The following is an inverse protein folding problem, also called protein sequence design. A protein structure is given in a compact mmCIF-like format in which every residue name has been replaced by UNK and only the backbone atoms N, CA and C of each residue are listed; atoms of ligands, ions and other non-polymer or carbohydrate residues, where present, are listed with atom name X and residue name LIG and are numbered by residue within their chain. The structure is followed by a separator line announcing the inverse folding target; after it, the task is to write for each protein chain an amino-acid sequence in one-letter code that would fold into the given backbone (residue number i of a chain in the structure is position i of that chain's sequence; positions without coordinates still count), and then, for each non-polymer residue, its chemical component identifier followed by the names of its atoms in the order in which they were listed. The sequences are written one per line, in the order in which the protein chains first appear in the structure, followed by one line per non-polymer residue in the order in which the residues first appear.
data_IF_184911506893
#
_entry.id   IF_184911506893
#
_cell.length_a   1.000
_cell.length_b   1.000
_cell.length_c   1.000
_cell.angle_alpha   90.00
_cell.angle_beta   90.00
_cell.angle_gamma   90.00
#
_symmetry.space_group_name_H-M   'P 1'
#
loop_
_entity.id
_entity.type
_entity.pdbx_description
1 polymer ?
#
# COMPACT_ATOMS: atom_id res chain seq x y z
N UNK A 1 -16.06 25.64 -6.95
CA UNK A 1 -15.66 25.27 -7.70
C UNK A 1 -14.94 23.72 -7.55
N UNK A 2 -15.04 23.04 -8.68
CA UNK A 2 -14.56 21.43 -8.26
C UNK A 2 -13.40 21.47 -7.69
N UNK A 3 -12.93 20.33 -7.36
CA UNK A 3 -11.27 20.02 -7.15
C UNK A 3 -11.03 19.65 -8.13
N UNK A 4 -9.28 19.39 -8.83
CA UNK A 4 -9.16 19.16 -9.97
C UNK A 4 -7.80 18.29 -9.63
N UNK A 5 -6.98 19.50 -9.43
CA UNK A 5 -5.69 18.84 -8.69
C UNK A 5 -5.54 18.39 -7.56
N UNK A 6 -5.03 17.06 -7.53
CA UNK A 6 -5.26 16.53 -6.01
C UNK A 6 -3.38 16.40 -5.97
N UNK A 7 -2.84 16.45 -4.57
CA UNK A 7 -1.61 15.63 -4.34
C UNK A 7 -1.93 14.86 -3.43
N UNK A 8 -0.91 13.81 -3.35
CA UNK A 8 -1.32 12.85 -2.17
C UNK A 8 0.59 12.60 -1.90
N UNK A 9 0.25 12.89 -0.31
CA UNK A 9 1.61 12.19 0.71
C UNK A 9 1.47 11.73 1.22
N UNK A 10 2.35 10.86 0.86
CA UNK A 10 2.32 8.82 1.82
C UNK A 10 2.02 8.08 0.07
N UNK A 11 1.72 8.59 -0.59
CA UNK A 11 0.98 7.26 -1.51
C UNK A 11 1.76 5.99 -1.92
N UNK A 12 2.76 5.85 -1.46
CA UNK A 12 4.06 4.36 -1.60
C UNK A 12 3.78 3.78 0.36
N UNK A 13 2.51 4.19 1.03
CA UNK A 13 2.42 3.20 2.39
C UNK A 13 1.69 2.42 1.94
N UNK A 14 1.03 1.84 3.08
CA UNK A 14 -0.07 0.63 3.01
C UNK A 14 -1.48 1.02 2.36
N UNK A 15 -2.03 2.41 2.71
CA UNK A 15 -2.97 2.80 1.95
C UNK A 15 -3.14 3.82 0.56
N UNK A 16 -1.43 4.93 0.58
CA UNK A 16 -1.67 5.44 -0.61
C UNK A 16 -1.40 4.74 -1.91
N UNK A 17 -1.45 3.29 -2.07
CA UNK A 17 -1.43 2.97 -3.67
C UNK A 17 -2.85 2.70 -3.78
N UNK A 18 -4.09 2.47 -2.98
CA UNK A 18 -5.29 2.21 -3.64
C UNK A 18 -5.90 3.95 -3.00
N UNK A 19 -5.60 4.54 -2.62
CA UNK A 19 -6.04 6.31 -2.93
C UNK A 19 -5.56 6.59 -4.37
N UNK A 20 -3.92 6.30 -4.21
CA UNK A 20 -3.54 6.99 -5.80
C UNK A 20 -4.40 6.39 -7.19
N UNK A 21 -4.65 4.76 -6.95
CA UNK A 21 -4.96 3.86 -8.03
C UNK A 21 -6.60 4.76 -8.19
N UNK A 22 -7.54 4.87 -7.18
CA UNK A 22 -8.87 5.36 -7.90
C UNK A 22 -8.51 7.17 -8.36
N UNK A 23 -7.75 7.64 -7.30
CA UNK A 23 -7.76 9.17 -8.20
C UNK A 23 -6.81 9.06 -9.97
N UNK A 24 -5.82 8.68 -10.04
CA UNK A 24 -5.57 8.23 -11.15
C UNK A 24 -6.15 7.67 -12.05
N UNK A 25 -7.34 7.06 -11.92
CA UNK A 25 -8.61 5.90 -12.97
C UNK A 25 -9.17 7.19 -13.21
N UNK A 26 -9.70 8.19 -12.92
CA UNK A 26 -10.68 9.07 -12.50
C UNK A 26 -10.60 10.21 -13.31
N UNK A 27 -11.00 10.56 -14.53
CA UNK A 27 -10.77 11.22 -15.66
C UNK A 27 -10.81 12.66 -14.70
N UNK A 28 -11.87 12.94 -13.56
CA UNK A 28 -11.83 14.04 -13.29
C UNK A 28 -10.73 15.02 -12.35
N UNK A 29 -9.84 13.77 -11.97
CA UNK A 29 -8.55 14.60 -11.53
C UNK A 29 -7.11 14.22 -11.86
N UNK A 30 -6.57 15.39 -11.96
CA UNK A 30 -5.18 15.34 -12.37
C UNK A 30 -4.52 14.85 -10.68
N UNK A 31 -3.82 13.45 -10.51
CA UNK A 31 -3.13 13.65 -9.51
C UNK A 31 -1.35 13.27 -9.62
N UNK A 32 -1.12 14.16 -8.56
CA UNK A 32 0.36 14.23 -8.31
C UNK A 32 0.73 13.57 -7.01
N UNK A 33 2.36 13.09 -6.43
CA UNK A 33 2.36 12.44 -5.07
C UNK A 33 3.73 13.25 -4.98
N UNK A 34 3.40 13.63 -3.48
CA UNK A 34 4.48 14.04 -2.70
C UNK A 34 5.26 12.85 -1.83
N UNK A 35 6.96 13.01 -2.76
CA UNK A 35 7.46 11.51 -2.10
C UNK A 35 8.76 12.19 -1.71
N UNK A 36 9.30 11.30 -0.42
CA UNK A 36 10.54 11.62 -0.07
C UNK A 36 11.71 11.34 -0.70
N UNK A 37 13.08 11.87 -0.87
CA UNK A 37 14.21 11.59 -1.34
C UNK A 37 14.86 10.10 -1.01
N UNK A 38 14.75 9.87 -0.03
CA UNK A 38 15.30 8.14 0.24
C UNK A 38 14.11 7.29 0.06
N UNK A 39 12.86 7.14 -0.34
CA UNK A 39 11.98 6.66 -0.48
C UNK A 39 12.16 6.18 -1.84
N UNK A 40 12.14 4.78 -1.54
CA UNK A 40 12.23 3.17 -2.68
C UNK A 40 10.69 2.98 -3.30
N UNK A 41 9.99 3.81 -2.80
CA UNK A 41 8.90 3.47 -3.31
C UNK A 41 8.84 3.92 -5.18
N UNK A 42 8.13 3.03 -5.96
CA UNK A 42 7.42 3.02 -7.38
C UNK A 42 6.18 3.15 -7.84
N UNK A 43 6.00 4.62 -8.82
CA UNK A 43 5.20 5.22 -9.04
C UNK A 43 4.81 4.88 -10.33
N UNK A 44 3.50 4.72 -11.11
CA UNK A 44 3.39 5.02 -12.28
C UNK A 44 4.27 6.05 -12.88
N UNK A 45 4.27 5.73 -14.32
CA UNK A 45 5.20 6.35 -14.86
C UNK A 45 3.91 7.72 -15.76
N UNK A 46 3.32 8.00 -15.46
CA UNK A 46 1.86 8.90 -15.80
C UNK A 46 1.70 9.91 -14.64
N UNK A 47 2.00 9.66 -13.14
CA UNK A 47 1.88 10.00 -12.34
C UNK A 47 2.97 11.08 -12.00
N UNK A 48 2.96 12.56 -11.48
CA UNK A 48 3.70 13.58 -11.37
C UNK A 48 4.68 13.17 -10.10
N UNK A 49 5.67 12.85 -9.84
CA UNK A 49 6.22 12.72 -8.51
C UNK A 49 6.61 13.86 -8.22
N UNK A 50 6.69 14.95 -7.22
CA UNK A 50 7.46 15.65 -6.11
C UNK A 50 8.30 15.06 -5.28
N UNK A 51 9.47 15.06 -5.49
CA UNK A 51 10.92 14.71 -4.82
C UNK A 51 11.22 15.94 -3.66
N UNK A 52 11.06 15.55 -2.92
CA UNK A 52 11.65 16.40 -1.85
C UNK A 52 12.31 15.99 -0.78
N UNK A 53 13.62 17.12 -0.09
CA UNK A 53 13.84 16.59 1.33
C UNK A 53 13.20 15.25 2.18
N UNK A 54 13.80 14.62 3.21
CA UNK A 54 13.44 13.87 3.78
C UNK A 54 12.46 14.47 5.46
N UNK A 55 13.13 15.75 5.69
CA UNK A 55 12.56 16.53 6.80
C UNK A 55 11.30 17.28 5.91
N UNK A 56 10.95 17.15 4.71
CA UNK A 56 9.69 18.36 4.19
C UNK A 56 10.25 20.44 4.23
N UNK A 57 11.46 20.01 3.16
CA UNK A 57 11.94 21.88 3.28
C UNK A 57 10.87 22.42 3.11
N UNK A 58 10.44 23.38 3.65
CA UNK A 58 8.83 24.16 3.78
C UNK A 58 9.27 24.81 2.30
N UNK A 59 10.06 25.47 1.59
CA UNK A 59 10.04 26.13 -0.01
C UNK A 59 9.86 24.97 -0.71
N UNK A 60 10.11 23.77 -0.74
CA UNK A 60 10.26 22.58 -1.43
C UNK A 60 8.85 21.94 -1.35
N UNK A 61 8.58 21.94 -0.08
CA UNK A 61 6.87 21.00 -0.28
C UNK A 61 6.04 22.36 -0.44
N UNK A 62 5.95 24.13 -0.34
CA UNK A 62 5.26 25.03 -1.21
C UNK A 62 5.43 24.96 -2.26
N UNK A 63 6.61 24.45 -2.95
CA UNK A 63 6.47 24.76 -4.55
C UNK A 63 5.97 23.73 -5.12
N UNK A 64 5.70 22.27 -4.23
CA UNK A 64 4.83 21.05 -4.61
C UNK A 64 3.70 21.29 -4.92
N UNK A 65 2.77 21.66 -3.51
CA UNK A 65 1.72 22.22 -3.12
C UNK A 65 1.15 23.55 -4.10
N UNK A 66 1.81 24.25 -4.74
CA UNK A 66 1.32 25.38 -5.81
C UNK A 66 0.55 24.52 -7.13
N UNK A 67 -0.55 25.44 -7.06
CA UNK A 67 -2.08 24.96 -8.23
C UNK A 67 -2.24 23.27 -7.90
N UNK A 68 -1.92 22.90 -6.55
CA UNK A 68 -3.12 21.63 -6.37
C UNK A 68 -4.72 22.71 -5.54
N UNK A 69 -5.12 21.63 -6.03
CA UNK A 69 -7.10 22.30 -5.01
C UNK A 69 -6.66 21.42 -4.18
N UNK A 70 -6.38 20.23 -3.88
CA UNK A 70 -6.67 19.43 -2.97
C UNK A 70 -5.16 18.64 -2.27
N UNK A 71 -4.97 18.59 -0.92
CA UNK A 71 -3.98 17.50 -0.68
C UNK A 71 -4.80 16.55 0.42
N UNK A 72 -3.98 15.26 0.08
CA UNK A 72 -4.46 14.18 0.59
C UNK A 72 -3.26 13.54 1.71
N UNK A 73 -3.27 13.50 2.72
CA UNK A 73 -2.02 12.77 3.35
C UNK A 73 -2.53 11.38 4.26
N UNK A 74 -1.92 10.32 4.05
CA UNK A 74 -1.56 9.13 4.17
C UNK A 74 -0.26 8.77 4.91
N UNK A 75 0.20 9.70 4.97
CA UNK A 75 1.40 9.07 6.02
C UNK A 75 1.63 8.67 7.44
N UNK A 76 2.50 8.35 7.87
CA UNK A 76 2.46 7.50 8.74
C UNK A 76 2.13 8.34 10.29
N UNK A 77 1.86 7.22 11.04
CA UNK A 77 1.19 7.99 12.72
C UNK A 77 2.75 8.73 13.37
N UNK A 78 4.22 8.41 12.45
CA UNK A 78 5.65 8.35 13.66
C UNK A 78 5.79 9.67 12.77
N UNK A 79 5.16 10.46 11.86
CA UNK A 79 5.73 11.78 11.24
C UNK A 79 4.32 13.02 11.17
N UNK A 80 3.71 12.59 12.44
CA UNK A 80 2.88 13.43 12.42
C UNK A 80 2.89 15.11 13.03
N UNK A 81 3.92 14.82 13.92
CA UNK A 81 4.74 15.87 14.27
C UNK A 81 4.71 16.80 13.21
N UNK A 82 4.90 16.54 11.72
CA UNK A 82 4.48 17.46 10.40
C UNK A 82 3.67 18.31 9.79
N UNK A 83 2.77 17.28 10.46
CA UNK A 83 1.33 17.60 9.63
C UNK A 83 0.74 18.94 9.37
N UNK A 84 0.32 19.27 10.64
CA UNK A 84 0.48 20.59 11.16
C UNK A 84 1.33 22.33 10.04
N UNK A 85 2.81 21.84 10.41
CA UNK A 85 3.49 22.55 9.30
C UNK A 85 2.73 22.27 7.64
N UNK A 86 2.50 21.25 7.16
CA UNK A 86 2.26 20.92 5.94
C UNK A 86 0.79 21.40 5.74
N UNK A 87 -0.27 21.59 6.73
CA UNK A 87 -1.64 21.81 6.26
C UNK A 87 -1.11 23.65 6.14
N UNK A 88 -0.50 24.22 6.87
CA UNK A 88 -0.11 25.97 6.75
C UNK A 88 0.41 26.08 5.59
N UNK A 89 1.72 25.10 4.63
CA UNK A 89 2.50 25.12 3.49
C UNK A 89 1.08 25.04 2.63
N UNK A 90 0.23 24.25 2.54
CA UNK A 90 -1.12 23.92 2.09
C UNK A 90 -1.64 25.09 1.77
N UNK A 91 -2.27 25.85 3.11
CA UNK A 91 -3.00 27.18 2.56
C UNK A 91 -2.64 28.50 2.33
N UNK A 92 -0.97 28.56 2.51
CA UNK A 92 -0.10 29.30 2.12
C UNK A 92 0.53 29.29 0.53
N UNK A 93 -0.01 27.78 -0.18
CA UNK A 93 -0.01 27.76 -1.48
C UNK A 93 -1.19 27.84 -1.81
N UNK A 94 -2.45 28.15 -1.88
CA UNK A 94 -3.55 29.09 -2.09
C UNK A 94 -4.66 27.14 -1.93
N UNK A 95 -4.09 26.35 -0.91
CA UNK A 95 -4.79 24.79 -1.51
C UNK A 95 -6.12 25.06 -0.80
N UNK A 96 -7.40 24.68 -1.41
CA UNK A 96 -8.29 24.60 -0.93
C UNK A 96 -9.39 23.60 0.11
N UNK A 97 -8.92 22.54 0.07
CA UNK A 97 -8.87 21.08 0.96
C UNK A 97 -7.55 20.35 0.96
N UNK A 98 -8.04 19.94 2.55
CA UNK A 98 -7.07 18.89 2.90
C UNK A 98 -7.90 17.66 3.59
N UNK A 99 -7.27 16.58 3.19
CA UNK A 99 -7.84 15.34 3.97
C UNK A 99 -6.77 14.90 5.26
N UNK A 100 -7.06 14.95 6.25
CA UNK A 100 -5.73 14.70 6.79
C UNK A 100 -5.42 13.18 7.28
N UNK A 101 -3.84 12.74 7.70
CA UNK A 101 -3.77 11.11 7.63
C UNK A 101 -4.91 10.79 9.18
N UNK A 102 -5.98 10.00 8.75
CA UNK A 102 -6.96 9.45 9.63
C UNK A 102 -7.82 8.65 9.91
N UNK A 103 -7.50 7.47 8.95
CA UNK A 103 -7.81 6.46 8.20
C UNK A 103 -7.97 5.39 9.04
N UNK A 104 -8.21 5.17 10.47
CA UNK A 104 -8.33 4.17 11.46
C UNK A 104 -9.25 4.63 12.87
N UNK A 105 -8.78 4.34 13.72
CA UNK A 105 -10.04 4.35 14.96
C UNK A 105 -10.55 6.11 15.14
N UNK A 106 -11.66 6.07 15.42
CA UNK A 106 -12.10 7.19 16.24
C UNK A 106 -11.34 7.88 17.10
N UNK A 107 -10.05 9.01 16.71
CA UNK A 107 -9.41 9.46 17.72
C UNK A 107 -10.05 10.72 18.68
N UNK A 108 -11.27 11.40 18.12
CA UNK A 108 -11.84 12.61 19.02
C UNK A 108 -12.64 11.97 19.79
N UNK A 109 -12.70 10.32 20.01
CA UNK A 109 -13.95 9.58 20.76
C UNK A 109 -12.98 9.85 22.32
N UNK A 110 -13.86 10.31 23.46
CA UNK A 110 -13.29 10.71 24.86
C UNK A 110 -12.49 9.34 25.25
N UNK A 111 -13.01 8.39 24.93
CA UNK A 111 -12.82 7.44 25.94
C UNK A 111 -11.20 6.90 24.78
N UNK A 112 -11.69 6.44 23.63
CA UNK A 112 -10.43 6.29 22.84
C UNK A 112 -9.30 6.80 23.37
N UNK A 113 -9.37 8.11 23.12
CA UNK A 113 -8.06 9.59 23.79
C UNK A 113 -7.91 8.98 25.32
N UNK A 114 -8.78 8.83 26.28
CA UNK A 114 -8.64 8.05 27.88
C UNK A 114 -7.66 6.94 27.47
N UNK A 115 -7.70 5.79 26.58
CA UNK A 115 -6.54 4.39 26.47
C UNK A 115 -5.48 4.77 26.23
N UNK A 116 -5.24 5.91 24.78
CA UNK A 116 -3.92 6.05 24.33
C UNK A 116 -4.12 7.49 23.54
N UNK A 117 -3.55 8.17 24.79
CA UNK A 117 -3.53 9.58 24.47
C UNK A 117 -2.30 9.47 23.62
N UNK A 118 -0.92 8.95 24.41
CA UNK A 118 0.09 9.60 23.27
C UNK A 118 -0.03 9.12 21.89
N UNK A 119 -0.57 8.25 21.21
CA UNK A 119 -0.67 7.98 20.39
C UNK A 119 -1.87 8.60 19.20
N UNK A 120 -3.42 8.72 19.72
CA UNK A 120 -4.50 9.88 19.17
C UNK A 120 -4.38 11.26 19.55
N UNK A 121 -3.50 11.57 20.72
CA UNK A 121 -3.30 13.41 20.93
C UNK A 121 -3.09 13.76 19.93
N UNK A 122 -1.67 13.55 18.94
CA UNK A 122 -1.30 14.62 17.88
C UNK A 122 -2.64 14.20 16.69
N UNK A 123 -2.84 13.40 16.47
CA UNK A 123 -4.29 13.03 15.48
C UNK A 123 -5.52 14.01 15.89
N UNK A 124 -5.51 14.25 17.00
CA UNK A 124 -6.73 14.91 17.64
C UNK A 124 -6.91 16.57 18.10
N UNK A 125 -5.13 16.44 18.01
CA UNK A 125 -4.89 18.04 17.85
C UNK A 125 -4.88 18.79 16.22
N UNK A 126 -4.29 17.97 15.20
CA UNK A 126 -4.19 17.78 14.12
C UNK A 126 -5.75 18.05 12.91
N UNK A 127 -7.05 17.31 13.73
CA UNK A 127 -8.31 17.95 13.87
C UNK A 127 -8.57 19.26 14.50
N UNK A 128 -8.34 19.14 15.82
CA UNK A 128 -8.59 21.08 15.97
C UNK A 128 -7.41 21.68 15.19
N UNK A 129 -6.36 21.40 15.03
CA UNK A 129 -5.89 22.64 14.12
C UNK A 129 -7.02 22.95 12.35
N UNK A 130 -7.28 21.65 11.80
CA UNK A 130 -8.13 21.64 10.75
C UNK A 130 -9.53 22.60 11.17
N UNK A 131 -10.15 22.45 12.15
CA UNK A 131 -11.36 23.02 12.25
C UNK A 131 -10.66 24.45 12.53
N UNK A 132 -9.39 25.05 13.05
CA UNK A 132 -8.85 26.66 13.29
C UNK A 132 -8.98 27.21 12.20
N UNK A 133 -8.22 25.83 11.41
CA UNK A 133 -8.21 27.02 9.80
C UNK A 133 -9.71 26.89 8.61
N UNK A 134 -10.35 26.45 8.77
CA UNK A 134 -11.48 26.89 8.51
C UNK A 134 -11.49 28.66 8.07
N UNK A 135 -11.26 29.34 8.89
CA UNK A 135 -11.09 30.91 9.10
C UNK A 135 -10.12 30.84 7.87
N UNK A 136 -9.68 30.40 7.68
CA UNK A 136 -8.60 30.52 6.69
C UNK A 136 -9.15 30.38 5.09
N UNK A 137 -10.27 29.67 4.93
CA UNK A 137 -11.31 29.02 3.45
C UNK A 137 -10.67 27.85 3.44
N UNK A 138 -9.86 27.12 4.50
CA UNK A 138 -9.46 25.57 4.05
C UNK A 138 -10.79 24.46 4.78
N UNK A 139 -10.79 23.55 3.82
CA UNK A 139 -12.07 22.99 4.00
C UNK A 139 -11.71 21.73 3.85
N UNK A 140 -12.02 20.71 4.94
CA UNK A 140 -11.39 19.62 5.37
C UNK A 140 -12.40 18.25 5.24
N UNK A 141 -12.18 17.16 5.77
CA UNK A 141 -12.79 15.62 6.17
C UNK A 141 -11.60 14.76 6.64
N UNK A 142 -12.16 14.28 7.94
CA UNK A 142 -11.35 13.14 8.45
C UNK A 142 -12.39 11.70 8.19
N UNK A 143 -11.40 10.59 8.20
CA UNK A 143 -12.09 9.55 7.52
C UNK A 143 -11.72 8.50 8.98
N UNK A 144 -12.88 8.47 9.88
CA UNK A 144 -12.93 6.70 10.26
C UNK A 144 -13.32 5.63 9.73
N UNK A 145 -11.72 4.77 9.38
CA UNK A 145 -12.71 3.92 8.78
C UNK A 145 -11.74 2.22 9.29
N UNK A 146 -11.80 2.36 10.55
CA UNK A 146 -11.67 1.17 11.45
C UNK A 146 -10.53 0.88 11.20
N UNK A 147 -9.91 -0.54 11.45
CA UNK A 147 -8.67 -1.41 11.38
C UNK A 147 -8.42 -1.95 9.74
N UNK A 148 -6.97 -1.70 9.19
CA UNK A 148 -7.04 -2.59 8.02
C UNK A 148 -6.55 -3.93 8.40
N UNK A 149 -7.87 -4.31 7.85
CA UNK A 149 -7.91 -5.86 8.36
C UNK A 149 -6.69 -6.79 7.31
N UNK A 150 -6.09 -6.17 6.13
CA UNK A 150 -5.27 -6.97 5.03
C UNK A 150 -3.71 -7.25 5.90
N UNK A 151 -3.78 -5.81 7.18
CA UNK A 151 -2.68 -6.50 8.18
C UNK A 151 -2.49 -7.77 9.15
N UNK A 152 -3.80 -8.19 9.35
CA UNK A 152 -4.41 -9.17 10.14
C UNK A 152 -4.79 -10.71 9.94
N UNK A 153 -5.45 -10.48 8.81
CA UNK A 153 -5.92 -11.23 8.27
C UNK A 153 -5.63 -12.30 7.44
N UNK A 154 -5.24 -13.41 7.17
CA UNK A 154 -4.47 -14.57 6.86
C UNK A 154 -5.51 -15.36 5.76
N UNK A 155 -5.77 -15.17 4.66
CA UNK A 155 -6.67 -15.72 4.01
C UNK A 155 -5.81 -17.10 3.03
N UNK A 156 -6.41 -18.10 2.52
CA UNK A 156 -5.91 -18.68 1.78
C UNK A 156 -7.38 -19.62 0.56
N UNK A 157 -6.93 -19.21 -0.81
CA UNK A 157 -7.46 -20.21 -1.56
C UNK A 157 -7.49 -21.59 -1.05
N UNK A 158 -6.58 -21.88 -1.38
CA UNK A 158 -6.01 -23.08 -1.52
C UNK A 158 -4.49 -23.41 -1.37
N UNK A 159 -3.51 -24.06 -0.67
CA UNK A 159 -2.05 -24.76 -0.81
C UNK A 159 -1.77 -25.91 -1.98
N UNK A 160 -0.97 -25.42 -2.68
CA UNK A 160 -0.79 -25.96 -4.08
C UNK A 160 0.87 -26.60 -4.67
N UNK A 161 1.12 -27.41 -4.99
CA UNK A 161 2.23 -27.77 -5.13
C UNK A 161 2.33 -27.40 -6.73
N UNK A 162 3.41 -26.73 -7.66
CA UNK A 162 3.73 -26.68 -9.11
C UNK A 162 3.25 -28.05 -9.80
N UNK A 163 3.50 -29.59 -9.35
CA UNK A 163 3.02 -29.99 -10.09
C UNK A 163 1.70 -30.15 -10.47
N UNK A 164 0.86 -30.18 -9.21
CA UNK A 164 -0.35 -30.11 -9.33
C UNK A 164 -1.29 -28.86 -9.69
N UNK A 165 -0.73 -27.76 -10.03
CA UNK A 165 -1.06 -26.74 -11.11
C UNK A 165 -0.91 -27.26 -12.69
N UNK A 166 0.35 -28.03 -12.79
CA UNK A 166 0.66 -28.37 -14.05
C UNK A 166 -0.37 -29.65 -14.49
N UNK A 167 -0.40 -30.27 -13.69
CA UNK A 167 -1.60 -31.63 -14.31
C UNK A 167 -2.85 -31.25 -14.56
N UNK A 168 -3.89 -30.42 -13.59
CA UNK A 168 -4.52 -29.43 -13.85
C UNK A 168 -4.91 -28.65 -15.45
N UNK A 169 -3.33 -27.71 -15.49
CA UNK A 169 -3.48 -27.50 -17.00
C UNK A 169 -3.20 -28.42 -18.08
N UNK A 170 -2.67 -29.13 -18.07
CA UNK A 170 -2.31 -30.25 -18.60
C UNK A 170 -3.94 -30.73 -19.26
N UNK A 171 -5.16 -31.12 -18.12
CA UNK A 171 -6.27 -31.57 -17.92
C UNK A 171 -6.88 -30.48 -18.87
N UNK A 172 -7.00 -29.21 -18.41
CA UNK A 172 -7.95 -28.36 -19.02
C UNK A 172 -7.89 -28.03 -20.95
N UNK A 173 -6.75 -28.08 -20.77
CA UNK A 173 -5.99 -27.46 -22.20
C UNK A 173 -5.99 -28.52 -23.17
N UNK A 174 -6.08 -30.11 -22.89
CA UNK A 174 -6.21 -31.15 -23.79
C UNK A 174 -4.78 -31.32 -24.26
N UNK A 175 -3.56 -30.66 -23.59
CA UNK A 175 -2.09 -30.53 -24.20
C UNK A 175 -0.99 -31.07 -23.23
N UNK A 176 0.04 -31.09 -23.49
CA UNK A 176 0.85 -31.56 -23.26
C UNK A 176 2.24 -30.07 -23.14
N UNK A 177 2.86 -30.20 -21.56
CA UNK A 177 3.64 -29.04 -21.56
C UNK A 177 5.08 -29.83 -21.69
N UNK A 178 6.01 -28.96 -22.35
CA UNK A 178 7.54 -29.79 -21.68
C UNK A 178 8.01 -29.01 -20.72
N UNK A 179 8.99 -29.96 -20.02
CA UNK A 179 8.96 -29.53 -18.63
C UNK A 179 10.25 -29.90 -17.92
N UNK A 180 11.25 -29.03 -17.61
CA UNK A 180 12.14 -28.70 -16.90
C UNK A 180 12.64 -28.53 -15.44
N UNK A 181 13.28 -30.07 -15.17
CA UNK A 181 13.27 -30.16 -13.56
C UNK A 181 14.98 -29.70 -13.69
N UNK A 182 14.27 -28.62 -12.32
CA UNK A 182 15.59 -28.64 -11.66
C UNK A 182 16.06 -28.80 -9.91
N UNK A 183 17.18 -29.25 -9.73
CA UNK A 183 17.46 -29.60 -8.49
C UNK A 183 17.67 -28.08 -7.62
N UNK A 184 16.75 -28.11 -6.22
CA UNK A 184 16.46 -27.07 -5.67
C UNK A 184 17.51 -26.35 -4.76
N UNK A 185 17.83 -27.53 -4.45
CA UNK A 185 19.47 -27.03 -3.83
C UNK A 185 20.43 -26.45 -4.62
N UNK A 186 20.25 -26.99 -5.82
CA UNK A 186 21.61 -26.32 -6.11
C UNK A 186 21.06 -25.07 -7.01
N UNK A 187 19.73 -24.45 -7.47
CA UNK A 187 19.33 -23.81 -7.42
C UNK A 187 19.56 -22.29 -6.43
N UNK A 188 19.42 -22.86 -5.23
CA UNK A 188 19.62 -22.29 -4.36
C UNK A 188 21.02 -21.89 -3.78
N UNK A 189 22.02 -22.56 -4.24
CA UNK A 189 23.61 -22.31 -4.28
C UNK A 189 23.53 -21.32 -5.46
N UNK A 190 23.26 -21.08 -7.28
CA UNK A 190 23.48 -20.22 -7.42
C UNK A 190 23.02 -19.11 -7.36
N UNK A 191 21.72 -19.15 -6.63
CA UNK A 191 20.80 -17.94 -6.38
C UNK A 191 21.52 -16.61 -5.26
N UNK A 192 22.38 -17.73 -4.16
CA UNK A 192 22.81 -17.25 -3.16
C UNK A 192 24.40 -16.82 -3.63
N UNK A 193 25.27 -17.64 -4.39
CA UNK A 193 26.16 -17.15 -5.28
C UNK A 193 26.66 -15.58 -5.88
N UNK A 194 25.18 -15.63 -7.02
CA UNK A 194 24.81 -13.93 -7.83
C UNK A 194 24.44 -13.18 -7.10
N UNK A 195 23.93 -13.28 -5.78
CA UNK A 195 23.29 -12.61 -4.53
C UNK A 195 24.83 -11.61 -4.17
N UNK A 196 25.87 -12.83 -3.46
CA UNK A 196 27.04 -12.51 -2.72
C UNK A 196 28.08 -11.85 -3.86
N UNK A 197 27.73 -11.81 -4.83
CA UNK A 197 28.24 -10.74 -6.06
C UNK A 197 27.76 -9.88 -6.75
N UNK A 198 26.26 -9.39 -5.49
CA UNK A 198 25.48 -8.09 -6.60
C UNK A 198 24.95 -8.20 -7.38
N UNK A 199 24.72 -9.51 -8.11
CA UNK A 199 23.57 -9.83 -9.34
C UNK A 199 22.34 -10.40 -9.01
N UNK A 200 21.35 -9.50 -8.89
CA UNK A 200 20.35 -9.17 -8.34
C UNK A 200 19.31 -10.53 -9.08
N UNK A 201 19.90 -10.92 -10.27
CA UNK A 201 18.42 -12.06 -10.86
C UNK A 201 19.10 -13.57 -9.93
N UNK A 202 19.92 -13.45 -8.79
CA UNK A 202 20.23 -13.97 -8.06
C UNK A 202 18.66 -14.85 -7.26
N UNK A 203 17.95 -13.24 -6.60
CA UNK A 203 17.42 -13.15 -5.65
C UNK A 203 15.56 -13.75 -6.10
N UNK A 204 15.61 -13.88 -7.53
CA UNK A 204 14.70 -14.96 -8.35
C UNK A 204 14.75 -16.05 -7.79
N UNK A 205 15.60 -16.87 -7.84
CA UNK A 205 16.06 -18.32 -7.77
C UNK A 205 16.04 -18.67 -5.91
N UNK A 206 16.08 -17.38 -5.33
CA UNK A 206 15.97 -17.80 -3.53
C UNK A 206 14.25 -17.37 -3.30
N UNK A 207 13.97 -16.27 -3.90
CA UNK A 207 12.27 -16.27 -3.79
C UNK A 207 11.54 -17.77 -4.03
N UNK A 208 11.97 -18.44 -5.54
CA UNK A 208 11.31 -19.53 -5.94
C UNK A 208 11.41 -20.98 -4.50
N UNK A 209 12.78 -20.44 -4.38
CA UNK A 209 13.33 -21.78 -3.48
C UNK A 209 12.35 -21.54 -2.06
N UNK A 210 12.57 -20.38 -1.59
CA UNK A 210 11.36 -20.06 -0.42
C UNK A 210 9.91 -20.51 -0.30
N UNK A 211 9.23 -19.61 -1.69
CA UNK A 211 8.19 -20.17 -2.03
C UNK A 211 7.92 -21.91 -2.62
N UNK A 212 8.91 -22.85 -3.10
CA UNK A 212 8.47 -24.08 -3.03
C UNK A 212 8.87 -25.10 -2.46
N UNK A 213 9.71 -24.98 -1.38
CA UNK A 213 10.63 -26.23 -0.56
C UNK A 213 10.15 -25.88 0.75
N UNK A 214 9.26 -26.92 1.39
CA UNK A 214 8.80 -27.06 2.47
C UNK A 214 9.79 -26.62 3.83
N UNK A 215 9.40 -25.88 4.77
CA UNK A 215 9.72 -25.35 5.95
C UNK A 215 10.55 -23.96 5.40
N UNK A 216 10.58 -23.35 4.38
CA UNK A 216 11.29 -22.13 4.15
C UNK A 216 9.78 -20.30 4.29
N UNK A 217 8.42 -20.64 4.31
CA UNK A 217 7.78 -19.86 4.61
C UNK A 217 7.29 -19.55 3.75
N UNK A 218 7.12 -20.23 2.39
CA UNK A 218 6.28 -20.46 1.44
C UNK A 218 4.63 -20.63 1.73
N UNK A 219 4.89 -21.54 2.53
CA UNK A 219 2.73 -21.84 3.19
C UNK A 219 2.93 -21.47 4.70
N UNK A 220 2.44 -20.09 4.82
CA UNK A 220 1.89 -19.84 6.14
C UNK A 220 0.55 -20.66 6.98
N UNK A 221 0.11 -21.13 6.25
CA UNK A 221 -1.29 -21.86 6.57
C UNK A 221 -0.57 -23.42 7.66
N UNK A 222 0.74 -23.53 7.42
CA UNK A 222 0.94 -24.50 8.24
C UNK A 222 1.41 -24.25 9.58
N UNK A 223 1.71 -23.01 10.13
CA UNK A 223 1.86 -22.32 11.40
C UNK A 223 0.84 -21.25 11.52
N UNK A 224 -0.10 -20.85 11.04
CA UNK A 224 -0.63 -19.59 11.42
C UNK A 224 -2.50 -20.57 10.59
N UNK A 225 -3.19 -20.44 11.68
CA UNK A 225 -4.52 -20.97 11.10
C UNK A 225 -5.07 -19.44 9.92
N UNK A 226 -5.81 -19.99 9.39
CA UNK A 226 -6.47 -19.24 8.20
C UNK A 226 -7.70 -18.82 8.50
N UNK A 227 -8.04 -17.48 8.09
CA UNK A 227 -9.35 -16.49 8.41
C UNK A 227 -10.26 -17.00 7.82
N UNK A 228 -10.75 -17.50 6.91
CA UNK A 228 -11.55 -18.06 5.90
C UNK A 228 -12.43 -18.61 6.89
N UNK A 229 -12.59 -19.48 7.36
CA UNK A 229 -13.96 -19.89 8.10
C UNK A 229 -14.79 -18.58 8.94
N UNK A 230 -13.40 -18.10 9.76
CA UNK A 230 -14.02 -16.82 10.65
C UNK A 230 -14.90 -15.61 9.63
N UNK A 231 -14.12 -15.35 8.57
CA UNK A 231 -14.80 -14.51 7.34
C UNK A 231 -15.76 -15.42 6.14
N UNK A 232 -16.30 -16.38 6.26
CA UNK A 232 -17.08 -17.15 5.77
C UNK A 232 -16.80 -17.32 3.78
N UNK A 233 -15.08 -16.67 3.43
CA UNK A 233 -14.78 -16.93 2.29
C UNK A 233 -15.65 -18.58 1.65
N UNK A 234 -15.34 -18.17 0.71
CA UNK A 234 -15.26 -19.53 -0.40
C UNK A 234 -14.72 -20.38 -0.18
N UNK A 235 -14.98 -21.66 -0.42
CA UNK A 235 -14.06 -22.42 -0.54
C UNK A 235 -13.85 -22.47 -2.23
N UNK A 236 -12.34 -22.25 -3.11
CA UNK A 236 -12.13 -22.23 -4.45
C UNK A 236 -11.29 -23.72 -4.81
N UNK A 237 -11.80 -24.33 -5.87
CA UNK A 237 -10.94 -25.67 -6.43
C UNK A 237 -10.13 -24.69 -7.72
N UNK A 238 -9.06 -25.57 -7.01
CA UNK A 238 -8.22 -25.53 -8.20
C UNK A 238 -8.04 -25.39 -9.80
N UNK A 239 -9.54 -26.10 -9.98
CA UNK A 239 -9.61 -26.61 -11.02
C UNK A 239 -10.63 -25.47 -12.06
N UNK A 240 -11.37 -25.37 -10.78
CA UNK A 240 -12.24 -24.10 -11.41
C UNK A 240 -11.91 -22.88 -11.59
N UNK A 241 -10.62 -22.64 -10.18
CA UNK A 241 -9.54 -21.21 -10.78
C UNK A 241 -8.97 -21.37 -12.18
N UNK A 242 -8.39 -22.42 -12.37
CA UNK A 242 -7.29 -22.54 -13.74
C UNK A 242 -8.56 -22.38 -14.98
N UNK A 243 -9.47 -23.21 -14.87
CA UNK A 243 -10.30 -22.92 -16.00
C UNK A 243 -10.70 -21.62 -16.17
N UNK A 244 -11.20 -20.96 -15.46
CA UNK A 244 -11.36 -19.65 -15.55
C UNK A 244 -10.61 -18.43 -16.32
N UNK A 245 -9.42 -18.73 -15.75
CA UNK A 245 -7.83 -18.17 -16.47
C UNK A 245 -7.55 -18.43 -18.14
N UNK A 246 -7.57 -19.64 -17.85
CA UNK A 246 -7.29 -20.48 -19.73
C UNK A 246 -9.17 -19.98 -20.68
N UNK A 247 -9.90 -20.02 -19.95
CA UNK A 247 -11.67 -19.85 -20.91
C UNK A 247 -11.51 -18.48 -21.08
N UNK A 248 -11.33 -17.35 -20.75
CA UNK A 248 -11.10 -15.85 -20.34
C UNK A 248 -10.05 -15.39 -21.89
#
# INVERSE_FOLDING_TARGET
MAFKNVIIIGAGGHLGPSILSVFRTDPRFNVSVLSRQSSTSEFPKDVKVHRVGDDYPDDEVLSAFKGQDAVISTMATASLGQQTRLIDLAIKAGVKRFIPSEFGSDTRHPNAMAILPQYFGGKNATVDYLIEKEKDGLTWSSFVTGPFFELYIYTASFTVKQNDILKVLEKITNSKFDVDYVDAEAQKAIGMEKVSKGDFSGAMLLIRYINSVDGNGGNYALYHPTDNELLSLPKEDLEDVLARIVGN
#
